data_IF_521459786244
#
_entry.id   IF_521459786244
#
_cell.length_a   1.000
_cell.length_b   1.000
_cell.length_c   1.000
_cell.angle_alpha   90.00
_cell.angle_beta   90.00
_cell.angle_gamma   90.00
#
_symmetry.space_group_name_H-M   'P 1'
#
loop_
_entity.id
_entity.type
_entity.pdbx_description
1 polymer ?
#
# COMPACT_ATOMS: atom_id res chain seq x y z
N UNK A 1 -12.49 -14.84 -16.89
CA UNK A 1 -10.79 -14.76 -16.81
C UNK A 1 -9.98 -13.74 -17.83
N UNK A 2 -10.59 -13.19 -18.97
CA UNK A 2 -9.93 -12.38 -19.62
C UNK A 2 -10.54 -10.75 -19.57
N UNK A 3 -11.43 -10.81 -19.35
CA UNK A 3 -11.54 -9.44 -18.55
C UNK A 3 -11.22 -8.91 -17.22
N UNK A 4 -10.48 -9.41 -15.63
CA UNK A 4 -9.60 -9.41 -14.99
C UNK A 4 -8.03 -8.57 -15.73
N UNK A 5 -7.61 -9.18 -16.93
CA UNK A 5 -6.38 -8.77 -17.33
C UNK A 5 -6.66 -7.83 -17.96
N UNK A 6 -7.69 -7.23 -18.60
CA UNK A 6 -7.61 -5.81 -19.46
C UNK A 6 -7.51 -4.38 -18.06
N UNK A 7 -8.28 -4.97 -17.15
CA UNK A 7 -8.32 -3.12 -16.46
C UNK A 7 -7.36 -2.99 -15.45
N UNK A 8 -6.17 -3.52 -15.50
CA UNK A 8 -4.74 -3.29 -14.80
C UNK A 8 -4.01 -2.90 -15.98
N UNK A 9 -4.45 -2.76 -17.51
CA UNK A 9 -2.73 -2.43 -18.77
C UNK A 9 -2.62 -1.24 -19.19
N UNK A 10 -3.77 -0.24 -18.38
CA UNK A 10 -4.12 0.96 -19.48
C UNK A 10 -3.88 2.00 -17.81
N UNK A 11 -3.14 3.22 -18.40
CA UNK A 11 -2.49 4.34 -17.60
C UNK A 11 -3.84 4.80 -16.21
N UNK A 12 -3.39 5.15 -15.12
CA UNK A 12 -4.35 5.58 -14.20
C UNK A 12 -3.72 6.86 -13.54
N UNK A 13 -4.70 7.66 -13.09
CA UNK A 13 -4.67 8.84 -13.13
C UNK A 13 -4.55 8.73 -11.00
N UNK A 14 -3.36 9.49 -10.90
CA UNK A 14 -3.12 9.32 -9.80
C UNK A 14 -3.57 10.39 -8.91
N UNK A 15 -4.02 10.68 -7.27
CA UNK A 15 -4.57 11.75 -6.32
C UNK A 15 -3.52 12.75 -6.80
N UNK A 16 -2.46 12.80 -7.26
CA UNK A 16 -1.50 13.57 -7.19
C UNK A 16 -0.90 14.40 -8.34
N UNK A 17 -2.11 14.05 -9.65
CA UNK A 17 -2.21 14.61 -10.62
C UNK A 17 -1.01 13.86 -12.11
N UNK A 18 -0.50 13.25 -11.24
CA UNK A 18 0.65 11.88 -12.31
C UNK A 18 -0.06 11.20 -12.82
N UNK A 19 0.62 10.08 -13.44
CA UNK A 19 0.14 9.45 -14.44
C UNK A 19 0.69 8.03 -14.26
N UNK A 20 -0.05 6.73 -13.75
CA UNK A 20 0.79 5.70 -13.34
C UNK A 20 0.61 4.41 -14.50
N UNK A 21 1.63 4.46 -15.13
CA UNK A 21 1.74 3.79 -16.75
C UNK A 21 1.95 2.08 -15.94
N UNK A 22 1.56 1.28 -16.53
CA UNK A 22 1.33 -0.29 -16.94
C UNK A 22 0.63 -0.83 -16.23
N UNK A 23 0.71 -2.38 -15.81
CA UNK A 23 2.12 -3.11 -15.35
C UNK A 23 2.59 -4.15 -16.70
N UNK A 24 3.83 -4.36 -16.15
CA UNK A 24 4.47 -5.27 -16.69
C UNK A 24 4.35 -6.68 -15.99
N UNK A 25 4.14 -8.02 -16.17
CA UNK A 25 4.03 -9.02 -15.55
C UNK A 25 4.99 -9.83 -15.67
N UNK A 26 6.20 -10.29 -15.39
CA UNK A 26 7.30 -11.08 -15.88
C UNK A 26 6.98 -12.39 -14.52
N UNK A 27 7.57 -13.57 -14.68
CA UNK A 27 7.98 -14.56 -14.06
C UNK A 27 9.40 -14.69 -13.68
N UNK A 28 9.73 -14.94 -12.54
CA UNK A 28 10.99 -14.66 -11.58
C UNK A 28 10.62 -15.79 -10.63
N UNK A 29 11.84 -16.60 -10.92
CA UNK A 29 12.48 -17.57 -9.95
C UNK A 29 12.88 -16.76 -8.22
N UNK A 30 13.26 -15.28 -8.17
CA UNK A 30 13.58 -14.45 -7.29
C UNK A 30 12.45 -14.10 -6.72
N UNK A 31 12.30 -14.57 -5.37
CA UNK A 31 11.19 -14.22 -4.76
C UNK A 31 11.26 -12.87 -4.07
N UNK A 32 12.28 -12.30 -3.92
CA UNK A 32 13.15 -10.94 -3.32
C UNK A 32 13.63 -9.75 -4.40
N UNK A 33 13.28 -9.97 -5.86
CA UNK A 33 13.89 -9.41 -6.89
C UNK A 33 13.08 -8.54 -7.16
N UNK A 34 12.96 -7.50 -6.88
CA UNK A 34 12.53 -6.16 -7.17
C UNK A 34 12.82 -5.21 -7.81
N UNK A 35 13.93 -5.30 -8.65
CA UNK A 35 14.75 -4.58 -9.33
C UNK A 35 14.30 -4.85 -10.71
N UNK A 36 14.22 -3.17 -11.14
CA UNK A 36 13.44 -2.94 -12.67
C UNK A 36 14.15 -2.78 -13.77
N UNK A 37 14.29 -3.76 -14.85
CA UNK A 37 14.95 -3.91 -15.75
C UNK A 37 14.45 -2.91 -17.15
N UNK A 38 15.57 -2.50 -18.11
CA UNK A 38 14.96 -1.37 -19.33
C UNK A 38 14.10 -1.84 -19.77
N UNK A 39 14.54 -3.54 -20.36
CA UNK A 39 13.57 -4.64 -21.30
C UNK A 39 12.11 -4.28 -20.55
N UNK A 40 11.54 -4.41 -19.28
CA UNK A 40 10.11 -4.20 -18.94
C UNK A 40 9.81 -2.80 -19.01
N UNK A 41 10.68 -1.68 -19.09
CA UNK A 41 10.25 -0.50 -18.98
C UNK A 41 10.00 0.42 -20.37
N UNK A 42 11.13 -0.85 -21.70
CA UNK A 42 10.58 -0.68 -22.90
C UNK A 42 9.12 -1.27 -23.39
N UNK A 43 9.15 -2.23 -22.84
CA UNK A 43 7.13 -3.29 -22.91
C UNK A 43 6.56 -2.47 -22.67
N UNK A 44 6.31 -1.82 -21.09
CA UNK A 44 5.46 -0.63 -20.91
C UNK A 44 5.65 0.46 -21.83
N UNK A 45 6.22 1.14 -22.14
CA UNK A 45 6.06 2.22 -22.94
C UNK A 45 6.11 1.69 -24.08
N UNK A 46 5.90 0.70 -24.98
CA UNK A 46 5.72 0.01 -26.23
C UNK A 46 4.30 0.13 -26.41
N UNK A 47 3.37 -0.61 -25.38
CA UNK A 47 2.10 -0.59 -25.31
C UNK A 47 1.35 1.02 -24.54
N UNK A 48 2.06 1.46 -23.94
CA UNK A 48 0.94 2.80 -23.13
C UNK A 48 0.72 3.63 -24.39
N UNK A 49 2.06 3.52 -25.87
CA UNK A 49 2.41 4.50 -26.83
C UNK A 49 0.99 4.26 -27.91
N UNK A 50 0.71 3.18 -27.83
CA UNK A 50 -0.82 2.39 -28.61
C UNK A 50 -1.95 3.55 -27.95
N UNK A 51 -1.99 4.20 -27.05
CA UNK A 51 -2.60 4.63 -26.57
C UNK A 51 -2.77 6.59 -25.96
N UNK A 52 -1.47 6.50 -25.99
CA UNK A 52 -0.71 7.51 -25.80
C UNK A 52 0.35 8.06 -26.41
N UNK A 53 0.64 8.31 -27.92
CA UNK A 53 1.35 8.47 -28.57
C UNK A 53 2.77 9.53 -28.38
N UNK A 54 1.98 10.49 -27.29
CA UNK A 54 2.95 11.56 -27.15
C UNK A 54 3.78 11.62 -26.02
N UNK A 55 3.22 10.16 -24.95
CA UNK A 55 4.42 9.96 -24.10
C UNK A 55 5.91 9.74 -24.68
N UNK A 56 6.52 10.16 -23.99
CA UNK A 56 8.17 9.82 -24.10
C UNK A 56 8.88 9.56 -22.71
N UNK A 57 10.41 9.28 -22.71
CA UNK A 57 11.18 8.33 -21.51
C UNK A 57 11.16 9.52 -20.61
N UNK A 58 11.19 11.06 -21.25
CA UNK A 58 10.98 12.31 -20.24
C UNK A 58 10.51 12.70 -19.47
N UNK A 59 9.00 12.33 -19.86
CA UNK A 59 7.94 12.44 -18.62
C UNK A 59 8.28 11.38 -17.41
N UNK A 60 9.02 10.52 -17.65
CA UNK A 60 9.07 9.59 -16.25
C UNK A 60 9.72 10.01 -15.30
N UNK A 61 9.34 10.28 -13.95
CA UNK A 61 9.21 10.29 -12.72
C UNK A 61 9.86 9.54 -11.76
N UNK A 62 9.69 8.29 -11.46
CA UNK A 62 9.87 7.30 -11.09
C UNK A 62 9.74 5.90 -11.88
N UNK A 63 9.86 4.87 -11.04
CA UNK A 63 9.55 3.59 -11.80
C UNK A 63 9.79 2.74 -10.55
N UNK A 64 9.00 1.56 -10.59
CA UNK A 64 9.09 0.98 -9.17
C UNK A 64 8.96 -0.80 -9.98
N UNK A 65 9.47 -2.29 -9.17
CA UNK A 65 8.87 -3.39 -9.58
C UNK A 65 8.64 -3.83 -8.06
N UNK A 66 7.46 -4.66 -7.95
CA UNK A 66 6.93 -5.48 -6.69
C UNK A 66 7.28 -6.86 -7.42
N UNK A 67 7.25 -7.61 -6.33
CA UNK A 67 7.05 -9.37 -6.04
C UNK A 67 5.61 -9.81 -6.04
N UNK A 68 4.79 -10.45 -6.97
CA UNK A 68 3.37 -10.73 -6.60
C UNK A 68 3.65 -12.02 -6.16
N UNK A 69 2.70 -13.10 -5.71
CA UNK A 69 2.48 -14.35 -5.37
C UNK A 69 1.53 -15.13 -5.72
N UNK A 70 0.80 -15.50 -7.16
CA UNK A 70 0.20 -15.87 -7.51
C UNK A 70 -0.29 -17.43 -7.16
N UNK A 71 -1.49 -17.75 -6.97
CA UNK A 71 -1.51 -19.51 -6.90
C UNK A 71 -1.26 -20.04 -8.42
N UNK A 72 -1.27 -21.09 -8.26
CA UNK A 72 -1.38 -22.02 -10.06
C UNK A 72 -2.77 -21.73 -10.54
N UNK A 73 -3.83 -21.82 -9.79
CA UNK A 73 -5.22 -21.51 -10.09
C UNK A 73 -5.54 -19.71 -9.89
N UNK A 74 -4.26 -18.89 -10.07
CA UNK A 74 -4.66 -17.22 -10.04
C UNK A 74 -5.64 -16.69 -8.91
N UNK A 75 -6.35 -17.88 -7.91
CA UNK A 75 -6.93 -17.38 -6.72
C UNK A 75 -6.85 -17.20 -5.67
N UNK A 76 -7.57 -16.70 -4.78
CA UNK A 76 -7.09 -16.38 -3.67
C UNK A 76 -7.12 -17.82 -2.79
N UNK A 77 -6.46 -18.18 -1.90
CA UNK A 77 -6.60 -19.27 -0.50
C UNK A 77 -7.22 -18.49 0.47
N UNK A 78 -8.30 -18.64 0.34
CA UNK A 78 -9.05 -18.47 2.05
C UNK A 78 -9.68 -19.71 2.93
N UNK A 79 -8.76 -20.24 3.53
CA UNK A 79 -9.32 -21.50 4.08
C UNK A 79 -8.43 -21.82 5.46
N UNK A 80 -9.53 -22.53 6.24
CA UNK A 80 -8.68 -23.05 7.45
C UNK A 80 -7.84 -24.04 7.11
N UNK A 81 -7.05 -24.30 7.28
CA UNK A 81 -5.54 -25.36 7.44
C UNK A 81 -6.32 -26.84 7.22
N UNK A 82 -5.97 -27.94 6.20
CA UNK A 82 -6.30 -28.98 6.23
C UNK A 82 -6.22 -29.72 6.69
N UNK A 83 -4.49 -29.84 6.93
CA UNK A 83 -3.92 -31.07 8.05
C UNK A 83 -3.85 -30.23 9.42
N UNK A 84 -3.76 -29.17 10.01
CA UNK A 84 -3.51 -28.16 11.14
C UNK A 84 -5.18 -26.82 11.60
N UNK A 85 -4.98 -27.52 12.56
CA UNK A 85 -6.53 -26.78 12.96
C UNK A 85 -6.44 -25.07 13.49
N UNK A 86 -5.24 -25.07 13.46
CA UNK A 86 -4.80 -23.71 14.59
C UNK A 86 -4.07 -22.31 13.52
N UNK A 87 -4.26 -23.45 11.99
CA UNK A 87 -3.89 -22.51 10.32
C UNK A 87 -5.12 -21.97 9.80
N UNK A 88 -4.78 -20.75 9.27
CA UNK A 88 -5.75 -20.41 8.47
C UNK A 88 -5.00 -19.81 7.39
N UNK A 89 -5.26 -20.38 6.30
CA UNK A 89 -4.65 -19.72 5.00
C UNK A 89 -4.81 -18.38 4.44
N UNK A 90 -4.04 -17.28 4.51
CA UNK A 90 -4.62 -16.00 3.57
C UNK A 90 -3.70 -16.27 2.57
N UNK A 91 -3.51 -16.47 1.10
CA UNK A 91 -2.71 -16.59 0.46
C UNK A 91 -2.68 -16.05 -0.95
N UNK A 92 -1.80 -16.22 -2.03
CA UNK A 92 -2.10 -15.84 -3.10
C UNK A 92 -2.62 -14.74 -2.89
N UNK A 93 -2.76 -13.89 -2.27
CA UNK A 93 -3.46 -12.53 -2.59
C UNK A 93 -2.67 -11.27 -3.48
N UNK A 94 -3.60 -11.25 -4.44
CA UNK A 94 -3.01 -10.38 -5.91
C UNK A 94 -3.77 -9.22 -5.71
N UNK A 95 -4.17 -8.50 -6.88
CA UNK A 95 -5.29 -7.47 -7.15
C UNK A 95 -6.31 -8.37 -6.98
N UNK A 96 -7.45 -8.12 -6.99
CA UNK A 96 -7.72 -6.80 -6.17
C UNK A 96 -7.75 -7.15 -4.51
N UNK A 97 -6.65 -7.57 -3.81
CA UNK A 97 -6.45 -7.52 -2.36
C UNK A 97 -6.70 -6.90 -1.42
N UNK A 98 -6.22 -5.53 -1.66
CA UNK A 98 -6.26 -4.09 -1.05
C UNK A 98 -7.80 -3.99 -1.07
N UNK A 99 -8.52 -4.17 -1.91
CA UNK A 99 -10.09 -3.65 -1.66
C UNK A 99 -10.57 -4.86 -0.83
N UNK A 100 -10.59 -6.23 -1.21
CA UNK A 100 -10.97 -7.45 -0.32
C UNK A 100 -10.17 -7.74 0.90
N UNK A 101 -9.37 -6.57 1.20
CA UNK A 101 -8.97 -7.07 2.67
C UNK A 101 -9.55 -7.41 3.94
N UNK A 102 -11.19 -6.11 3.94
CA UNK A 102 -11.89 -6.21 5.17
C UNK A 102 -12.76 -7.25 5.19
N UNK A 103 -13.63 -7.79 3.77
CA UNK A 103 -14.25 -8.82 3.89
C UNK A 103 -13.25 -10.36 4.34
N UNK A 104 -12.18 -10.34 4.40
CA UNK A 104 -11.35 -11.75 4.35
C UNK A 104 -11.03 -11.45 5.96
N UNK A 105 -10.77 -10.06 6.38
CA UNK A 105 -10.39 -9.97 7.79
C UNK A 105 -11.40 -10.15 8.20
N UNK A 106 -12.76 -10.62 8.31
CA UNK A 106 -13.94 -10.70 9.07
C UNK A 106 -14.03 -11.94 8.98
N UNK A 107 -13.26 -12.73 7.65
CA UNK A 107 -14.02 -14.09 7.79
C UNK A 107 -12.97 -14.95 8.34
N UNK A 108 -11.27 -14.43 8.78
CA UNK A 108 -10.35 -14.55 9.59
C UNK A 108 -10.96 -14.36 11.27
N UNK A 109 -11.53 -13.17 11.49
CA UNK A 109 -11.95 -12.78 12.30
C UNK A 109 -12.57 -14.17 13.10
N UNK A 110 -13.85 -14.50 12.61
CA UNK A 110 -14.82 -15.06 12.86
C UNK A 110 -14.47 -16.67 13.16
N UNK A 111 -13.66 -16.95 12.42
CA UNK A 111 -12.55 -18.37 12.43
C UNK A 111 -12.18 -18.48 13.41
N UNK A 112 -11.21 -17.37 13.75
CA UNK A 112 -10.56 -17.38 15.45
C UNK A 112 -11.32 -17.24 16.50
N UNK A 113 -12.21 -16.23 16.36
CA UNK A 113 -13.39 -16.23 17.77
C UNK A 113 -13.95 -17.76 17.84
N UNK A 114 -14.10 -18.08 16.60
CA UNK A 114 -14.88 -19.23 17.27
C UNK A 114 -13.74 -20.63 17.52
N UNK A 115 -12.54 -20.40 17.09
CA UNK A 115 -11.54 -21.28 17.75
C UNK A 115 -11.45 -21.17 19.20
N UNK A 116 -11.26 -19.93 19.55
CA UNK A 116 -11.06 -19.44 20.91
C UNK A 116 -12.28 -19.25 21.82
N UNK A 117 -13.52 -19.36 21.59
CA UNK A 117 -14.73 -19.01 22.26
C UNK A 117 -14.45 -17.85 22.38
N UNK A 118 -14.18 -16.92 22.04
CA UNK A 118 -13.79 -15.29 22.22
C UNK A 118 -15.18 -14.89 22.09
N UNK A 119 -15.53 -13.93 22.96
CA UNK A 119 -16.92 -13.46 23.23
C UNK A 119 -16.25 -11.63 22.71
N UNK A 120 -17.13 -10.86 21.90
CA UNK A 120 -17.17 -9.95 21.38
C UNK A 120 -17.12 -9.02 22.87
N UNK A 121 -16.50 -7.21 22.91
CA UNK A 121 -16.01 -6.74 24.03
C UNK A 121 -17.55 -5.94 23.74
N UNK A 122 -17.85 -5.59 25.09
CA UNK A 122 -18.64 -5.00 25.40
C UNK A 122 -18.97 -3.51 24.91
N UNK A 123 -17.38 -2.64 25.16
CA UNK A 123 -16.96 -1.62 25.02
C UNK A 123 -16.21 -1.48 23.80
N UNK A 124 -16.39 -1.98 22.90
CA UNK A 124 -15.68 -2.19 21.34
C UNK A 124 -15.72 -1.06 20.84
N UNK A 125 -14.68 0.13 20.63
CA UNK A 125 -15.16 1.14 19.95
C UNK A 125 -14.00 0.63 18.50
N UNK A 126 -15.02 0.55 17.32
CA UNK A 126 -14.69 0.31 16.05
C UNK A 126 -14.33 1.49 15.26
N UNK A 127 -14.17 3.11 15.60
CA UNK A 127 -14.01 4.02 14.75
C UNK A 127 -12.06 4.35 15.40
N UNK A 128 -11.65 3.90 14.44
CA UNK A 128 -10.14 4.28 14.45
C UNK A 128 -9.75 6.06 14.43
N UNK A 129 -9.80 6.91 14.82
CA UNK A 129 -9.02 7.97 14.79
C UNK A 129 -7.71 8.42 13.92
N UNK A 130 -7.68 8.81 12.44
CA UNK A 130 -6.60 8.98 11.98
C UNK A 130 -5.66 9.94 12.99
N UNK A 131 -4.09 9.32 12.60
CA UNK A 131 -3.40 10.58 12.90
C UNK A 131 -3.52 12.10 11.98
N UNK A 132 -3.08 12.85 13.12
CA UNK A 132 -3.20 14.51 12.54
C UNK A 132 -2.05 14.56 11.47
N UNK A 133 -2.54 14.93 10.25
CA UNK A 133 -1.53 14.98 9.04
C UNK A 133 -1.46 17.16 8.96
N UNK A 134 0.05 17.40 9.15
CA UNK A 134 0.25 18.38 9.12
C UNK A 134 -0.29 19.02 7.42
N UNK A 135 0.28 18.43 6.35
CA UNK A 135 -0.39 18.65 4.56
C UNK A 135 -1.64 18.88 4.69
N UNK A 136 -2.08 20.23 4.14
CA UNK A 136 -3.45 20.66 3.84
C UNK A 136 -3.95 21.23 5.14
N UNK A 137 -3.22 21.21 6.11
CA UNK A 137 -4.01 22.20 7.38
C UNK A 137 -4.00 23.55 7.20
N UNK A 138 -4.94 24.63 7.59
CA UNK A 138 -4.16 25.89 7.56
C UNK A 138 -3.40 26.42 8.73
N UNK A 139 -2.84 27.79 8.74
CA UNK A 139 -1.74 28.31 9.44
C UNK A 139 -2.65 28.20 11.14
N UNK A 140 -3.70 28.24 11.11
CA UNK A 140 -4.25 28.16 12.68
C UNK A 140 -3.96 27.47 13.16
N UNK A 141 -5.08 25.89 12.37
CA UNK A 141 -4.63 24.73 12.72
C UNK A 141 -3.06 23.75 13.14
N UNK A 142 -2.54 24.28 12.52
CA UNK A 142 -0.72 24.14 12.47
C UNK A 142 -0.32 24.37 13.94
N UNK A 143 -0.56 25.81 13.71
CA UNK A 143 -0.39 26.63 14.99
C UNK A 143 -0.62 25.70 16.67
N UNK A 144 -1.92 25.39 16.08
CA UNK A 144 -2.64 24.43 17.10
C UNK A 144 -2.48 22.91 17.77
N UNK A 145 -1.93 22.44 16.15
CA UNK A 145 -1.29 21.31 16.66
C UNK A 145 0.09 21.51 17.06
N UNK A 146 0.80 22.23 16.60
CA UNK A 146 2.38 22.11 17.29
C UNK A 146 2.07 22.52 18.86
N UNK A 147 0.83 23.73 19.30
CA UNK A 147 1.00 23.85 20.66
C UNK A 147 1.07 22.56 21.17
N UNK A 148 -0.14 22.03 20.91
CA UNK A 148 -0.22 20.56 21.43
C UNK A 148 0.63 19.39 21.61
N UNK A 149 1.56 20.05 20.51
CA UNK A 149 2.56 18.81 20.55
C UNK A 149 3.72 19.24 19.94
N UNK A 150 5.35 20.15 20.08
CA UNK A 150 5.84 20.48 19.55
C UNK A 150 7.00 20.21 18.48
N UNK A 151 6.65 18.58 18.44
CA UNK A 151 7.34 17.52 17.37
C UNK A 151 6.47 17.79 16.03
N UNK A 152 5.15 18.25 16.03
CA UNK A 152 4.50 18.59 15.05
C UNK A 152 5.36 19.89 14.58
N UNK A 153 6.24 20.89 14.98
CA UNK A 153 6.60 22.03 14.46
C UNK A 153 8.00 21.53 13.52
N UNK A 154 8.30 20.02 13.59
CA UNK A 154 9.70 19.73 12.87
C UNK A 154 9.21 19.16 11.80
N UNK A 155 9.82 19.66 10.86
CA UNK A 155 9.48 19.37 9.40
C UNK A 155 10.61 18.20 9.11
N UNK A 156 10.50 16.68 9.30
CA UNK A 156 11.50 16.25 8.55
C UNK A 156 11.43 15.36 7.30
N UNK A 157 10.74 15.42 6.08
CA UNK A 157 10.52 15.50 4.93
C UNK A 157 9.73 16.85 4.27
N UNK A 158 10.58 17.68 3.49
CA UNK A 158 10.04 18.90 3.43
C UNK A 158 9.27 18.73 2.08
N UNK A 159 9.55 17.49 0.82
CA UNK A 159 8.55 17.59 -0.47
C UNK A 159 7.27 17.37 0.52
N UNK A 160 7.36 16.28 1.50
CA UNK A 160 6.17 15.52 1.64
C UNK A 160 5.41 16.60 2.91
N UNK A 161 6.07 17.08 3.57
CA UNK A 161 5.34 18.42 4.23
C UNK A 161 5.19 17.44 5.97
N UNK A 162 5.93 16.01 6.14
CA UNK A 162 5.86 15.39 6.95
C UNK A 162 6.97 15.60 8.28
N UNK A 163 6.19 15.33 9.12
CA UNK A 163 6.81 16.19 10.46
C UNK A 163 7.65 15.00 11.45
N UNK A 164 8.01 15.32 12.74
CA UNK A 164 8.66 14.45 13.33
C UNK A 164 7.58 13.70 14.02
N UNK A 165 6.62 14.44 14.90
CA UNK A 165 5.65 13.78 15.45
C UNK A 165 4.85 12.60 14.64
N UNK A 166 4.75 12.76 13.29
CA UNK A 166 3.83 11.81 12.28
C UNK A 166 4.68 10.65 12.20
N UNK A 167 6.09 11.10 11.97
CA UNK A 167 6.89 9.74 11.71
C UNK A 167 7.04 8.78 13.25
N UNK A 168 6.92 9.56 14.36
CA UNK A 168 6.90 8.60 15.70
C UNK A 168 5.68 8.09 16.04
N UNK A 169 4.85 8.56 15.45
CA UNK A 169 3.17 8.24 15.57
C UNK A 169 3.47 6.73 14.67
N UNK A 170 3.80 6.88 13.53
CA UNK A 170 3.88 6.03 12.49
C UNK A 170 5.06 4.84 12.99
N UNK A 171 5.51 5.12 14.17
CA UNK A 171 6.65 4.02 14.92
C UNK A 171 5.74 3.38 15.69
N UNK A 172 5.38 4.22 16.37
CA UNK A 172 5.11 4.09 17.67
C UNK A 172 3.59 3.17 17.80
N UNK A 173 2.82 3.56 16.99
CA UNK A 173 1.57 2.84 17.04
C UNK A 173 1.51 0.56 16.77
N UNK A 174 0.41 0.20 17.40
CA UNK A 174 0.40 -1.23 17.48
C UNK A 174 1.02 -1.91 16.18
N UNK A 175 1.00 -1.84 15.27
CA UNK A 175 1.74 -2.04 13.74
C UNK A 175 2.65 -0.99 13.88
N UNK A 176 3.64 -1.09 14.01
CA UNK A 176 4.57 0.68 13.76
C UNK A 176 5.57 -0.22 12.81
N UNK A 177 5.85 1.17 11.98
CA UNK A 177 7.22 1.30 11.18
C UNK A 177 8.33 0.64 11.60
N UNK A 178 9.40 -0.27 11.29
CA UNK A 178 10.72 -0.78 11.81
C UNK A 178 11.79 -0.78 10.57
N UNK A 179 11.23 -0.16 9.54
CA UNK A 179 12.44 0.48 8.98
C UNK A 179 12.20 1.66 7.80
N UNK A 180 13.09 1.81 7.01
CA UNK A 180 13.03 3.46 6.61
C UNK A 180 11.47 3.24 5.75
N UNK A 181 11.61 1.98 4.77
CA UNK A 181 10.53 1.81 3.97
C UNK A 181 8.99 1.85 4.48
N UNK A 182 8.98 0.75 5.60
CA UNK A 182 8.17 0.68 6.37
C UNK A 182 7.27 2.11 6.80
N UNK A 183 8.29 3.40 7.18
CA UNK A 183 7.82 4.70 7.52
C UNK A 183 7.39 5.58 6.56
N UNK A 184 7.89 5.30 5.03
CA UNK A 184 7.29 5.94 4.04
C UNK A 184 6.51 5.96 3.45
N UNK A 185 5.79 4.36 3.64
CA UNK A 185 4.53 3.79 3.23
C UNK A 185 3.59 3.62 4.35
N UNK A 186 3.47 5.18 5.39
CA UNK A 186 2.75 5.19 6.19
C UNK A 186 2.57 6.79 6.88
N UNK A 187 3.78 7.21 6.09
CA UNK A 187 3.70 8.74 6.23
C UNK A 187 4.08 9.40 5.47
N UNK A 188 3.98 8.76 3.60
CA UNK A 188 5.23 9.22 2.66
C UNK A 188 5.94 10.27 2.38
N UNK A 189 7.10 10.20 4.17
CA UNK A 189 8.17 10.79 4.63
C UNK A 189 9.35 9.71 3.16
N UNK A 190 9.99 10.50 1.85
CA UNK A 190 10.77 9.89 1.49
C UNK A 190 10.31 9.83 -0.14
N UNK A 191 8.44 9.79 -0.52
CA UNK A 191 8.18 10.03 -1.64
C UNK A 191 8.57 11.06 -2.52
N UNK A 192 8.75 12.39 -2.11
CA UNK A 192 9.23 12.95 -2.96
C UNK A 192 10.24 12.94 -3.96
N UNK A 193 10.79 14.53 -4.38
CA UNK A 193 11.56 14.86 -5.76
C UNK A 193 12.81 14.49 -4.90
N UNK A 194 13.04 14.40 -3.21
CA UNK A 194 14.45 14.02 -2.89
C UNK A 194 15.09 12.77 -3.09
#
# INVERSE_FOLDING_TARGET
RRQRQMCIRDSLHTMHDNLLIGPDAVETPERENTATDAESIARVFTKQRITMPTLTEKDIITYFTGVRAPTYEEDFIIEPGRKTKNIYHVAGIQSPGLTTAPAVAQDVAEYVAKLFNAEKKADFDPVRKAPPHLAGMNDAERAELIRQNPDYGVIVCRCEEVTEAEIRAAIRRPVGARTIDAVKRRTRAGMGRC
#
